data_IF_081376321378
#
_entry.id   IF_081376321378
#
_cell.length_a   1.000
_cell.length_b   1.000
_cell.length_c   1.000
_cell.angle_alpha   90.00
_cell.angle_beta   90.00
_cell.angle_gamma   90.00
#
_symmetry.space_group_name_H-M   'P 1'
#
loop_
_entity.id
_entity.type
_entity.pdbx_description
1 polymer ?
#
# COMPACT_ATOMS: atom_id res chain seq x y z
N UNK A 1 19.28 -46.50 -4.04
CA UNK A 1 19.14 -45.69 -5.19
C UNK A 1 18.01 -44.79 -4.84
N UNK A 2 16.67 -45.77 -4.75
CA UNK A 2 15.23 -45.22 -4.82
C UNK A 2 15.04 -44.16 -3.55
N UNK A 3 15.60 -44.44 -2.56
CA UNK A 3 15.40 -44.01 -1.42
C UNK A 3 16.34 -42.38 -1.33
N UNK A 4 17.66 -42.52 -1.71
CA UNK A 4 17.92 -40.90 -1.78
C UNK A 4 17.58 -40.29 -2.69
N UNK A 5 16.86 -40.83 -4.25
CA UNK A 5 16.18 -39.75 -4.73
C UNK A 5 14.46 -39.26 -4.39
N UNK A 6 14.29 -39.97 -3.67
CA UNK A 6 12.93 -39.61 -2.44
C UNK A 6 13.39 -38.47 -1.49
N UNK A 7 13.90 -38.73 -1.13
CA UNK A 7 15.02 -37.90 0.52
C UNK A 7 15.47 -36.58 -0.93
N UNK A 8 16.04 -36.63 -2.07
CA UNK A 8 16.66 -34.83 -2.50
C UNK A 8 15.33 -35.02 -3.11
N UNK A 9 14.21 -35.48 -3.67
CA UNK A 9 12.87 -34.60 -3.96
C UNK A 9 11.95 -34.20 -2.88
N UNK A 10 11.89 -34.89 -1.60
CA UNK A 10 11.21 -33.81 -0.74
C UNK A 10 11.93 -32.61 0.07
N UNK A 11 14.13 -32.71 -0.48
CA UNK A 11 14.48 -31.83 0.28
C UNK A 11 14.27 -30.41 -1.09
N UNK A 12 14.70 -30.73 -1.95
CA UNK A 12 14.10 -29.63 -3.41
C UNK A 12 12.71 -28.84 -2.62
N UNK A 13 11.60 -29.91 -2.50
CA UNK A 13 10.39 -29.19 -2.26
C UNK A 13 10.22 -28.54 -1.23
N UNK A 14 11.15 -28.61 -0.08
CA UNK A 14 11.09 -28.10 1.47
C UNK A 14 12.00 -26.66 0.95
N UNK A 15 12.75 -26.69 0.24
CA UNK A 15 13.88 -25.48 -0.23
C UNK A 15 12.51 -24.58 -1.04
N UNK A 16 11.81 -25.16 -1.88
CA UNK A 16 10.93 -24.32 -3.04
C UNK A 16 9.98 -23.68 -1.85
N UNK A 17 9.14 -24.50 -0.87
CA UNK A 17 8.42 -24.13 0.11
C UNK A 17 8.79 -22.65 1.03
N UNK A 18 10.39 -23.19 1.15
CA UNK A 18 10.88 -21.90 2.22
C UNK A 18 11.28 -20.63 1.64
N UNK A 19 11.16 -20.53 0.17
CA UNK A 19 11.82 -19.84 -0.58
C UNK A 19 10.50 -19.15 -1.02
N UNK A 20 9.21 -19.52 -1.38
CA UNK A 20 8.18 -18.62 -1.72
C UNK A 20 7.38 -18.67 -0.67
N UNK A 21 7.72 -19.13 0.29
CA UNK A 21 7.32 -18.31 1.72
C UNK A 21 7.60 -16.87 2.06
N UNK A 22 8.94 -17.20 2.13
CA UNK A 22 9.94 -15.53 2.44
C UNK A 22 9.74 -14.61 1.36
N UNK A 23 9.10 -14.73 -0.27
CA UNK A 23 8.67 -13.96 -1.10
C UNK A 23 7.81 -13.97 -0.35
N UNK A 24 5.98 -14.56 0.00
CA UNK A 24 5.21 -13.59 -0.02
C UNK A 24 4.60 -13.28 0.93
N UNK A 25 5.86 -13.50 2.23
CA UNK A 25 5.94 -12.59 3.34
C UNK A 25 6.62 -11.22 3.25
N UNK A 26 7.24 -11.15 2.14
CA UNK A 26 8.19 -9.86 1.90
C UNK A 26 6.86 -9.25 0.89
N UNK A 27 6.09 -9.66 -0.29
CA UNK A 27 5.06 -8.83 -0.77
C UNK A 27 4.13 -8.76 0.27
N UNK A 28 3.91 -9.33 1.59
CA UNK A 28 2.81 -8.84 2.28
C UNK A 28 3.55 -7.53 3.15
N UNK A 29 4.90 -7.38 3.55
CA UNK A 29 5.03 -6.72 4.19
C UNK A 29 5.27 -5.47 3.41
N UNK A 30 5.57 -5.40 2.19
CA UNK A 30 5.60 -3.81 1.54
C UNK A 30 4.68 -3.30 1.01
N UNK A 31 3.31 -4.30 0.78
CA UNK A 31 2.08 -3.94 0.39
C UNK A 31 1.79 -3.19 1.77
N UNK A 32 1.93 -3.73 3.13
CA UNK A 32 1.30 -3.51 4.38
C UNK A 32 1.94 -2.26 4.23
N UNK A 33 3.79 -1.89 3.97
CA UNK A 33 3.86 -0.47 4.18
C UNK A 33 3.71 0.89 3.40
N UNK A 34 3.52 -0.17 2.06
CA UNK A 34 2.69 1.38 1.52
C UNK A 34 1.18 1.47 1.26
N UNK A 35 0.73 0.62 1.69
CA UNK A 35 -0.72 1.08 2.49
C UNK A 35 -0.57 2.07 3.51
N UNK A 36 0.00 1.71 4.35
CA UNK A 36 0.37 2.72 5.76
C UNK A 36 0.88 4.06 5.09
N UNK A 37 1.84 3.98 4.17
CA UNK A 37 2.24 5.73 3.79
C UNK A 37 1.36 6.26 2.97
N UNK A 38 0.40 5.73 2.43
CA UNK A 38 -0.24 6.28 2.00
C UNK A 38 -1.47 7.28 2.24
N UNK A 39 -1.58 6.15 3.73
CA UNK A 39 -2.92 6.49 4.67
C UNK A 39 -2.69 7.75 5.36
N UNK A 40 -1.13 7.05 5.91
CA UNK A 40 -0.78 8.34 6.93
C UNK A 40 -0.39 9.82 6.13
N UNK A 41 0.11 10.33 4.84
CA UNK A 41 0.47 11.01 4.08
C UNK A 41 -0.99 11.59 3.65
N UNK A 42 -1.76 10.74 3.34
CA UNK A 42 -3.29 11.55 2.72
C UNK A 42 -3.79 11.79 4.10
N UNK A 43 -4.09 11.23 5.03
CA UNK A 43 -4.37 12.02 6.46
C UNK A 43 -3.93 13.52 6.95
N UNK A 44 -2.47 13.71 6.50
CA UNK A 44 -1.77 14.88 6.63
C UNK A 44 -2.17 15.63 5.72
N UNK A 45 -2.15 15.39 4.86
CA UNK A 45 -2.87 16.64 3.63
C UNK A 45 -3.99 16.68 3.73
N UNK A 46 -4.95 16.40 4.38
CA UNK A 46 -6.25 16.36 4.18
C UNK A 46 -6.69 17.37 5.73
N UNK A 47 -5.98 17.06 6.69
CA UNK A 47 -5.71 17.57 7.80
C UNK A 47 -5.51 19.24 7.44
N UNK A 48 -4.82 19.09 6.91
CA UNK A 48 -3.73 21.37 6.30
C UNK A 48 -4.82 21.45 5.47
N UNK A 49 -5.54 21.01 4.84
CA UNK A 49 -5.96 21.16 3.73
C UNK A 49 -7.88 21.36 3.57
N UNK A 50 -8.22 22.29 3.34
CA UNK A 50 -10.02 22.68 3.73
C UNK A 50 -10.69 22.07 2.33
N UNK A 51 -11.45 20.61 2.69
CA UNK A 51 -12.32 20.34 2.00
C UNK A 51 -12.49 20.62 0.42
N UNK A 52 -12.94 21.67 0.67
CA UNK A 52 -13.42 22.64 -1.13
C UNK A 52 -11.82 22.78 -1.83
N UNK A 53 -10.27 22.31 -1.19
CA UNK A 53 -9.25 22.94 -2.23
C UNK A 53 -8.66 21.64 -2.12
N UNK A 54 -9.11 20.21 -2.02
CA UNK A 54 -8.43 19.01 -1.86
C UNK A 54 -7.98 18.96 -3.91
N UNK A 55 -6.85 19.14 -3.98
CA UNK A 55 -6.26 18.71 -5.29
C UNK A 55 -5.71 17.44 -5.30
N UNK A 56 -6.45 16.93 -6.10
CA UNK A 56 -5.80 14.87 -6.32
C UNK A 56 -4.43 14.95 -7.27
N UNK A 57 -4.32 15.87 -7.86
CA UNK A 57 -2.71 15.56 -8.91
C UNK A 57 -1.90 16.10 -7.56
N UNK A 58 -1.66 17.07 -7.21
CA UNK A 58 -0.95 17.87 -6.10
C UNK A 58 -1.03 16.35 -4.78
N UNK A 59 -1.89 15.99 -4.39
CA UNK A 59 -2.07 14.98 -3.37
C UNK A 59 -1.57 13.01 -4.10
N UNK A 60 -1.57 13.18 -5.43
CA UNK A 60 -0.48 11.96 -5.71
C UNK A 60 0.37 12.30 -6.16
N UNK A 61 1.13 13.54 -6.23
CA UNK A 61 2.46 14.36 -6.40
C UNK A 61 3.28 13.69 -5.01
N UNK A 62 2.20 14.39 -3.73
CA UNK A 62 2.89 14.03 -2.60
C UNK A 62 3.25 12.59 -2.31
N UNK A 63 2.10 11.75 -2.27
CA UNK A 63 2.16 10.49 -2.31
C UNK A 63 3.05 9.85 -2.86
N UNK A 64 3.92 10.06 -4.20
CA UNK A 64 5.14 9.43 -5.07
C UNK A 64 6.01 9.79 -4.19
N UNK A 65 6.14 11.05 -3.77
CA UNK A 65 7.59 11.94 -3.39
C UNK A 65 8.03 11.13 -1.83
N UNK A 66 6.65 11.08 -1.22
CA UNK A 66 6.70 9.93 0.31
C UNK A 66 7.23 8.53 0.08
N UNK A 67 6.69 8.51 -0.79
CA UNK A 67 7.01 6.89 -2.04
C UNK A 67 8.11 6.33 -1.83
N UNK A 68 8.93 7.51 -2.58
CA UNK A 68 10.26 7.47 -3.01
C UNK A 68 11.70 7.79 -2.13
N UNK A 69 11.19 8.91 -1.01
CA UNK A 69 11.78 9.03 0.39
C UNK A 69 11.76 7.63 0.78
N UNK A 70 11.00 6.67 0.80
CA UNK A 70 11.27 5.67 1.95
C UNK A 70 11.86 4.58 0.90
N UNK A 71 11.99 4.84 -0.44
CA UNK A 71 12.04 3.58 -1.66
C UNK A 71 11.46 2.56 -1.87
N UNK A 72 10.18 2.85 -1.57
CA UNK A 72 9.01 1.58 -1.89
C UNK A 72 8.50 2.68 -3.49
N UNK A 73 8.65 3.40 -3.81
CA UNK A 73 8.24 3.84 -5.05
C UNK A 73 8.42 2.57 -6.24
N UNK A 74 9.63 1.97 -6.19
CA UNK A 74 10.51 0.65 -7.17
C UNK A 74 8.69 0.18 -6.81
N UNK A 75 8.13 -0.60 -6.02
CA UNK A 75 7.11 -1.48 -6.06
C UNK A 75 5.94 -1.08 -5.92
N UNK A 76 5.34 0.54 -6.44
CA UNK A 76 4.56 1.04 -6.94
C UNK A 76 4.20 1.24 -8.19
N UNK A 77 3.89 0.70 -8.90
CA UNK A 77 3.81 0.76 -10.76
C UNK A 77 2.44 1.96 -10.95
N UNK A 78 1.33 2.45 -10.27
CA UNK A 78 0.83 3.29 -9.95
C UNK A 78 -0.45 3.52 -9.28
N UNK A 79 -0.55 4.92 -8.77
CA UNK A 79 -1.69 5.22 -7.87
C UNK A 79 -2.58 6.01 -8.65
N UNK A 80 -3.84 5.59 -8.37
CA UNK A 80 -5.11 6.42 -8.65
C UNK A 80 -5.90 6.97 -8.34
N UNK A 81 -6.29 8.00 -8.03
CA UNK A 81 -7.06 8.88 -7.15
C UNK A 81 -8.15 9.24 -7.58
N UNK A 82 -9.12 9.24 -7.39
CA UNK A 82 -10.66 9.71 -7.83
C UNK A 82 -11.56 10.03 -6.68
N UNK A 83 -12.31 11.01 -6.90
CA UNK A 83 -13.91 11.39 -6.37
C UNK A 83 -14.69 10.64 -6.74
N UNK A 84 -14.91 9.53 -5.85
CA UNK A 84 -15.95 8.57 -5.32
C UNK A 84 -17.33 9.55 -5.36
N UNK A 85 -17.23 10.58 -4.44
CA UNK A 85 -18.58 11.34 -4.06
C UNK A 85 -18.34 12.96 -3.43
N UNK A 86 -18.76 13.55 -3.32
CA UNK A 86 -18.59 15.34 -2.61
C UNK A 86 -17.64 14.83 -1.59
N UNK A 87 -17.54 14.22 -0.82
CA UNK A 87 -17.05 14.13 0.82
C UNK A 87 -15.92 12.91 0.71
N UNK A 88 -15.48 11.92 -0.35
CA UNK A 88 -14.88 10.88 -0.77
C UNK A 88 -14.24 10.71 -2.02
N UNK A 89 -12.96 10.49 -1.11
CA UNK A 89 -11.69 9.70 -2.34
C UNK A 89 -11.86 8.81 -2.18
N UNK A 90 -11.47 8.07 -3.58
CA UNK A 90 -10.92 6.53 -3.62
C UNK A 90 -10.03 6.49 -4.19
N UNK A 91 -9.17 6.04 -3.57
CA UNK A 91 -7.52 5.06 -3.47
C UNK A 91 -7.34 4.32 -4.17
N UNK A 92 -6.29 3.78 -5.55
CA UNK A 92 -6.41 2.92 -6.47
C UNK A 92 -4.86 2.83 -6.59
N UNK A 93 -4.06 1.59 -5.83
CA UNK A 93 -2.80 1.45 -6.15
C UNK A 93 -2.87 0.19 -6.68
N UNK A 94 -1.66 -0.04 -8.06
CA UNK A 94 -0.98 -1.26 -8.26
C UNK A 94 0.68 -1.76 -7.69
N UNK A 95 0.67 -2.82 -7.35
CA UNK A 95 1.89 -3.04 -6.63
C UNK A 95 2.78 -3.80 -8.20
N UNK A 96 3.76 -3.47 -8.17
CA UNK A 96 4.79 -4.11 -9.22
C UNK A 96 5.66 -5.49 -8.68
N UNK A 97 5.03 -6.71 -8.41
CA UNK A 97 5.50 -7.80 -8.32
C UNK A 97 6.04 -8.72 -9.51
N UNK A 98 7.16 -9.51 -9.31
CA UNK A 98 7.31 -10.10 -10.39
C UNK A 98 6.67 -10.97 -11.60
N UNK A 99 5.56 -11.80 -10.67
CA UNK A 99 4.32 -12.42 -11.14
C UNK A 99 3.08 -11.91 -11.07
N UNK A 100 3.11 -11.31 -10.05
CA UNK A 100 1.48 -10.57 -9.86
C UNK A 100 1.71 -9.37 -9.60
N UNK A 101 0.51 -8.65 -10.60
CA UNK A 101 0.32 -6.72 -10.17
C UNK A 101 -0.74 -6.61 -9.75
N UNK A 102 -1.18 -7.12 -8.40
CA UNK A 102 -1.98 -6.70 -7.03
C UNK A 102 -2.52 -5.06 -7.03
N UNK A 103 -3.84 -5.21 -7.62
CA UNK A 103 -4.84 -4.15 -7.17
C UNK A 103 -5.16 -3.98 -6.44
N UNK A 104 -4.79 -2.85 -5.25
CA UNK A 104 -5.34 -2.46 -4.09
C UNK A 104 -6.23 -0.82 -4.18
N UNK A 105 -7.81 -1.27 -3.74
CA UNK A 105 -8.62 -0.13 -3.85
C UNK A 105 -9.54 0.25 -2.56
N UNK A 106 -8.84 1.45 -1.70
CA UNK A 106 -9.65 1.92 -0.60
C UNK A 106 -9.84 2.91 -0.71
N UNK A 107 -10.95 3.30 0.27
CA UNK A 107 -12.11 4.32 0.47
C UNK A 107 -11.97 5.19 1.46
N UNK A 108 -11.65 6.83 1.53
CA UNK A 108 -11.12 7.74 2.99
C UNK A 108 -12.51 8.79 3.12
N UNK A 109 -13.29 8.66 3.79
CA UNK A 109 -14.29 10.11 3.80
C UNK A 109 -13.70 11.46 4.45
N UNK A 110 -13.97 12.26 3.60
CA UNK A 110 -13.16 13.38 4.50
C UNK A 110 -14.06 14.31 6.06
N UNK A 111 -15.21 13.05 6.45
CA UNK A 111 -16.03 13.11 7.94
C UNK A 111 -14.91 12.63 8.61
N UNK A 112 -13.95 11.08 7.88
CA UNK A 112 -13.49 10.28 8.92
C UNK A 112 -12.29 11.09 9.42
N UNK A 113 -11.69 12.47 8.96
CA UNK A 113 -10.89 12.98 8.84
C UNK A 113 -10.88 13.95 9.93
N UNK A 114 -12.13 14.44 10.14
CA UNK A 114 -12.37 15.41 11.55
C UNK A 114 -12.74 15.20 12.44
N UNK A 115 -13.33 13.62 12.78
CA UNK A 115 -13.93 12.85 13.90
C UNK A 115 -12.07 12.31 14.54
N UNK A 116 -11.09 12.17 13.98
CA UNK A 116 -9.63 12.15 14.70
C UNK A 116 -9.03 13.46 14.57
N UNK A 117 -9.40 14.41 14.17
CA UNK A 117 -8.62 15.33 14.46
C UNK A 117 -9.50 16.02 15.52
N UNK A 118 -10.69 15.98 16.15
CA UNK A 118 -11.62 16.91 16.88
C UNK A 118 -11.19 16.13 18.31
N UNK A 119 -11.02 14.87 17.95
CA UNK A 119 -10.65 13.22 19.64
C UNK A 119 -9.40 13.76 19.96
N UNK A 120 -8.41 14.21 19.14
CA UNK A 120 -6.59 14.80 19.41
C UNK A 120 -6.81 15.81 20.01
N UNK A 121 -7.47 17.17 20.12
CA UNK A 121 -7.67 18.35 20.16
C UNK A 121 -8.49 18.34 21.68
N UNK A 122 -8.93 17.26 22.06
CA UNK A 122 -9.95 16.95 23.52
C UNK A 122 -8.95 16.39 24.64
N UNK A 123 -7.74 16.24 23.98
CA UNK A 123 -6.94 15.32 25.17
C UNK A 123 -5.40 16.66 25.06
#
# INVERSE_FOLDING_TARGET
MLNNLIISGIATFLIYLVIESYKSVRQFFIFKRVREVILIATFNYLKRTPKGFVDLSSLKHLLMDKLMEIKLSAWVKEINITWQSMDVIQFVFELDFEKIKPKYKFVIGLKDVEEIVDRTKLI
#
